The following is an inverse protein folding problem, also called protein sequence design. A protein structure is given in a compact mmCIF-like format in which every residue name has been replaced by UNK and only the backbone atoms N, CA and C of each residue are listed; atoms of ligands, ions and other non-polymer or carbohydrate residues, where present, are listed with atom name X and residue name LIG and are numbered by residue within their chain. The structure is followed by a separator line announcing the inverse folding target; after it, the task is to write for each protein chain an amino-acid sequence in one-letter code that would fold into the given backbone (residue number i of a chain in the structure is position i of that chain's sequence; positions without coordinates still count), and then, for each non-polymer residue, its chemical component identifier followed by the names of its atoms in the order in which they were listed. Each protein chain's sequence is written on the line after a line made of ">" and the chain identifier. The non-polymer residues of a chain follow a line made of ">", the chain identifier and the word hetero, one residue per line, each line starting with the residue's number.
data_IF_251431497086
#
_entry.id   IF_251431497086
#
_cell.length_a   1.000
_cell.length_b   1.000
_cell.length_c   1.000
_cell.angle_alpha   90.00
_cell.angle_beta   90.00
_cell.angle_gamma   90.00
#
_symmetry.space_group_name_H-M   'P 1'
#
loop_
_entity.id
_entity.type
_entity.pdbx_description
1 polymer ?
#
# COMPACT_ATOMS: atom_id res chain seq x y z
N UNK A 1 26.48 -27.33 -15.26
CA UNK A 1 27.44 -25.93 -15.49
C UNK A 1 27.01 -24.87 -16.41
N UNK A 2 25.83 -24.11 -16.01
CA UNK A 2 26.03 -23.10 -15.16
C UNK A 2 24.78 -22.92 -14.71
N UNK A 3 23.59 -22.48 -14.02
CA UNK A 3 23.76 -22.05 -12.36
C UNK A 3 23.73 -20.45 -12.74
N UNK A 4 22.41 -20.08 -11.79
CA UNK A 4 22.10 -19.29 -11.55
C UNK A 4 21.34 -17.82 -12.56
N UNK A 5 20.32 -17.94 -12.67
CA UNK A 5 19.85 -16.67 -11.88
C UNK A 5 18.32 -16.45 -11.67
N UNK A 6 18.36 -17.52 -10.32
CA UNK A 6 17.65 -17.06 -9.15
C UNK A 6 17.02 -15.40 -8.56
N UNK A 7 16.17 -14.69 -9.52
CA UNK A 7 15.90 -13.75 -8.89
C UNK A 7 14.86 -13.62 -7.76
N UNK A 8 16.27 -14.16 -6.47
CA UNK A 8 15.71 -13.38 -5.17
C UNK A 8 14.91 -12.01 -5.19
N UNK A 9 13.35 -12.10 -4.70
CA UNK A 9 13.01 -10.26 -4.14
C UNK A 9 13.96 -9.69 -3.04
N UNK A 10 14.46 -8.71 -3.83
CA UNK A 10 15.08 -7.96 -2.64
C UNK A 10 14.21 -7.14 -1.50
N UNK A 11 13.75 -7.81 -0.24
CA UNK A 11 13.37 -7.37 0.62
C UNK A 11 13.82 -6.35 1.40
N UNK A 12 13.03 -5.04 0.61
CA UNK A 12 12.92 -3.55 0.93
C UNK A 12 12.08 -3.76 2.16
N UNK A 13 12.74 -3.95 3.74
CA UNK A 13 11.79 -3.84 4.85
C UNK A 13 11.98 -1.91 5.03
N UNK A 14 10.30 -2.03 5.71
CA UNK A 14 9.78 -0.41 6.05
C UNK A 14 10.80 0.48 6.49
N UNK A 15 11.98 0.45 6.74
CA UNK A 15 13.46 1.02 7.46
C UNK A 15 13.32 2.13 6.66
N UNK A 16 12.65 2.41 5.65
CA UNK A 16 12.46 3.71 4.83
C UNK A 16 11.30 4.55 4.56
N UNK A 17 10.11 3.95 5.29
CA UNK A 17 8.93 4.66 5.66
C UNK A 17 8.49 5.47 6.74
N UNK A 18 8.30 6.69 6.73
CA UNK A 18 8.30 7.74 7.71
C UNK A 18 6.85 7.55 8.69
N UNK A 19 6.79 6.10 9.20
CA UNK A 19 5.45 5.95 9.91
C UNK A 19 5.80 6.47 11.33
N UNK A 20 4.81 7.27 11.45
CA UNK A 20 4.27 8.28 12.90
C UNK A 20 3.36 8.12 13.58
N UNK A 21 3.17 7.98 14.79
CA UNK A 21 2.13 8.37 15.50
C UNK A 21 1.76 8.84 16.31
N UNK A 22 1.01 9.47 16.69
CA UNK A 22 0.69 11.17 17.35
C UNK A 22 -0.19 10.52 18.68
N UNK A 23 0.96 10.26 20.03
CA UNK A 23 0.30 9.75 21.26
C UNK A 23 -0.63 10.64 22.18
N UNK A 24 -0.86 12.12 21.64
CA UNK A 24 -1.86 13.23 22.53
C UNK A 24 -2.78 13.50 21.02
N UNK A 25 -2.96 12.60 20.13
CA UNK A 25 -4.35 12.72 19.37
C UNK A 25 -5.43 12.24 19.97
N UNK A 26 -6.83 12.73 20.04
CA UNK A 26 -7.91 11.75 20.32
C UNK A 26 -8.23 10.33 19.39
N UNK A 27 -6.87 9.58 18.46
CA UNK A 27 -7.32 8.79 17.37
C UNK A 27 -6.57 7.73 18.58
N UNK A 28 -6.93 6.51 18.56
CA UNK A 28 -6.00 5.38 19.70
C UNK A 28 -4.54 4.96 18.53
N UNK A 29 -3.83 4.68 19.16
CA UNK A 29 -2.30 4.57 18.30
C UNK A 29 -2.40 3.11 17.16
N UNK A 30 -3.19 2.43 17.63
CA UNK A 30 -3.20 1.09 17.01
C UNK A 30 -4.05 1.46 15.20
N UNK A 31 -4.76 2.51 15.87
CA UNK A 31 -6.02 3.00 14.79
C UNK A 31 -4.87 4.06 13.33
N UNK A 32 -3.86 4.37 14.59
CA UNK A 32 -3.20 5.19 13.69
C UNK A 32 -2.23 5.07 12.51
N UNK A 33 -1.65 3.82 13.54
CA UNK A 33 -0.65 2.91 12.72
C UNK A 33 -1.48 2.18 11.76
N UNK A 34 -2.73 1.67 12.08
CA UNK A 34 -3.26 1.12 10.83
C UNK A 34 -3.90 1.84 9.20
N UNK A 35 -4.31 3.02 9.47
CA UNK A 35 -4.63 3.65 8.80
C UNK A 35 -2.86 4.38 7.96
N UNK A 36 -2.27 4.62 8.46
CA UNK A 36 -0.47 5.15 8.46
C UNK A 36 -0.20 4.25 7.37
N UNK A 37 -0.19 2.27 7.86
CA UNK A 37 -0.16 1.30 6.84
C UNK A 37 -1.37 1.52 5.18
N UNK A 38 -2.35 1.63 5.75
CA UNK A 38 -3.48 1.97 4.34
C UNK A 38 -3.15 2.48 3.51
N UNK A 39 -2.08 4.27 4.20
CA UNK A 39 -2.22 5.09 3.02
C UNK A 39 -0.99 4.94 2.40
N UNK A 40 0.01 4.10 2.89
CA UNK A 40 1.11 3.64 2.12
C UNK A 40 1.27 2.84 0.95
N UNK A 41 0.06 2.00 1.33
CA UNK A 41 -0.20 0.66 0.36
C UNK A 41 -1.34 1.64 -0.50
N UNK A 42 -2.23 2.64 -0.54
CA UNK A 42 -3.01 3.10 -1.89
C UNK A 42 -1.54 4.21 -2.12
N UNK A 43 -0.84 4.89 -1.77
CA UNK A 43 0.12 5.75 -2.59
C UNK A 43 1.26 4.63 -3.61
N UNK A 44 1.17 3.72 -3.31
CA UNK A 44 2.18 2.37 -3.81
C UNK A 44 3.61 2.27 -3.53
N UNK A 45 3.92 2.84 -2.32
CA UNK A 45 5.06 2.55 -1.25
C UNK A 45 5.26 1.28 -0.45
N UNK A 46 4.19 0.68 -0.28
CA UNK A 46 3.91 -0.90 0.32
C UNK A 46 3.12 -1.33 -0.92
N UNK A 47 3.56 -2.22 -1.54
CA UNK A 47 3.02 -3.61 -2.70
C UNK A 47 3.00 -4.57 -1.85
N UNK A 48 1.82 -5.10 -2.45
CA UNK A 48 1.64 -6.47 -2.52
C UNK A 48 2.99 -7.73 -2.53
N UNK A 49 3.27 -8.16 -1.13
CA UNK A 49 4.52 -9.35 -0.92
C UNK A 49 5.67 -8.58 -0.12
N UNK A 50 5.44 -7.56 0.03
CA UNK A 50 6.46 -6.73 1.09
C UNK A 50 6.13 -7.21 2.36
N UNK A 51 7.10 -7.31 3.20
CA UNK A 51 7.04 -7.77 4.46
C UNK A 51 7.38 -6.43 5.50
N UNK A 52 6.34 -6.61 6.27
CA UNK A 52 6.04 -5.76 7.69
C UNK A 52 7.17 -5.86 8.40
N UNK A 53 7.23 -4.84 9.42
CA UNK A 53 8.20 -4.76 10.57
C UNK A 53 7.86 -6.57 11.56
N UNK A 54 8.74 -6.75 12.30
CA UNK A 54 8.31 -7.37 13.41
C UNK A 54 7.52 -6.87 14.65
N UNK A 55 6.12 -7.19 15.15
CA UNK A 55 5.63 -6.14 15.60
C UNK A 55 7.10 -5.46 17.12
N UNK A 56 7.59 -6.41 17.86
CA UNK A 56 8.49 -5.87 18.83
C UNK A 56 9.43 -4.85 18.32
N UNK A 57 10.21 -4.77 17.08
CA UNK A 57 10.49 -3.85 16.40
C UNK A 57 10.18 -2.79 16.41
N UNK A 58 8.72 -2.75 15.51
CA UNK A 58 8.11 -1.61 14.99
C UNK A 58 8.05 -0.70 16.26
N UNK A 59 7.09 -1.66 17.41
CA UNK A 59 6.58 -1.31 18.56
C UNK A 59 7.74 -0.22 19.12
N UNK A 60 9.26 -0.52 19.25
CA UNK A 60 10.47 -0.08 19.70
C UNK A 60 10.50 1.31 18.84
N UNK A 61 10.70 1.18 17.53
CA UNK A 61 10.78 2.31 16.54
C UNK A 61 10.00 3.42 16.74
N UNK A 62 8.33 2.76 16.78
CA UNK A 62 7.33 3.95 16.95
C UNK A 62 7.04 4.39 19.04
N UNK A 63 8.25 3.92 19.57
CA UNK A 63 7.74 3.93 20.92
C UNK A 63 6.42 3.25 21.47
N UNK A 64 5.70 2.72 21.01
CA UNK A 64 4.47 1.70 20.97
C UNK A 64 4.52 1.00 21.80
N UNK A 65 3.26 0.46 22.71
CA UNK A 65 3.02 -0.93 23.11
C UNK A 65 2.93 -2.09 22.21
N UNK A 66 3.59 -3.06 22.06
CA UNK A 66 3.09 -4.48 21.45
C UNK A 66 2.30 -4.74 21.20
N UNK A 67 1.40 -5.00 22.06
CA UNK A 67 -0.21 -5.20 22.23
C UNK A 67 -0.83 -4.28 20.96
N UNK A 68 -0.51 -2.80 20.84
CA UNK A 68 -0.82 -1.78 20.23
C UNK A 68 -0.74 -2.02 19.09
N UNK A 69 0.42 -2.35 18.30
CA UNK A 69 1.13 -2.89 17.15
C UNK A 69 0.15 -4.39 16.45
N UNK A 70 0.45 -5.21 17.39
CA UNK A 70 -0.55 -6.86 17.26
C UNK A 70 -1.92 -6.26 17.26
N UNK A 71 -2.52 -5.13 17.73
CA UNK A 71 -4.48 -5.00 17.46
C UNK A 71 -4.24 -4.40 16.39
N UNK A 72 -3.29 -3.61 15.63
CA UNK A 72 -3.32 -2.94 14.37
C UNK A 72 -3.08 -4.17 13.47
N UNK A 73 -1.99 -5.17 13.33
CA UNK A 73 -1.94 -5.92 12.65
C UNK A 73 -3.03 -7.18 12.08
N UNK A 74 -3.60 -7.77 13.75
CA UNK A 74 -4.76 -8.27 13.46
C UNK A 74 -5.96 -7.35 12.91
N UNK A 75 -5.97 -6.34 12.73
CA UNK A 75 -7.59 -5.46 12.50
C UNK A 75 -6.80 -5.30 10.64
N UNK A 76 -5.18 -5.00 10.51
CA UNK A 76 -5.31 -5.38 8.74
C UNK A 76 -5.67 -6.71 8.26
N UNK A 77 -5.10 -7.64 8.92
CA UNK A 77 -5.50 -9.00 8.50
C UNK A 77 -6.67 -9.46 8.33
N UNK A 78 -7.89 -8.89 9.58
CA UNK A 78 -9.35 -9.00 9.61
C UNK A 78 -9.66 -8.25 8.20
N UNK A 79 -9.08 -7.18 7.97
CA UNK A 79 -9.46 -6.23 6.61
C UNK A 79 -9.16 -7.15 5.41
N UNK A 80 -8.28 -8.17 5.41
CA UNK A 80 -7.60 -8.52 4.37
C UNK A 80 -5.98 -8.06 3.64
N UNK A 81 -6.00 -6.79 4.11
CA UNK A 81 -4.84 -5.69 3.92
C UNK A 81 -3.69 -6.39 4.08
N UNK A 82 -3.34 -7.13 4.91
CA UNK A 82 -2.45 -8.09 5.24
C UNK A 82 -2.17 -9.68 5.06
N UNK A 83 -1.64 -10.40 5.33
CA UNK A 83 -1.44 -11.73 5.71
C UNK A 83 -0.55 -11.96 6.21
N UNK A 84 -0.88 -12.91 7.64
CA UNK A 84 0.61 -13.38 8.54
C UNK A 84 0.79 -15.14 8.53
N UNK A 85 1.78 -15.50 8.09
CA UNK A 85 2.55 -16.79 8.19
C UNK A 85 3.51 -17.18 9.27
N UNK A 86 2.91 -16.60 10.47
CA UNK A 86 3.42 -17.14 11.49
C UNK A 86 4.84 -16.79 11.63
N UNK A 87 5.87 -17.73 11.95
CA UNK A 87 7.10 -17.52 12.00
C UNK A 87 7.59 -16.51 10.78
N UNK A 88 7.33 -16.91 9.21
CA UNK A 88 7.70 -16.31 8.41
C UNK A 88 7.43 -14.76 8.63
N UNK A 89 6.51 -14.04 9.50
CA UNK A 89 5.98 -13.04 9.61
C UNK A 89 4.79 -12.84 8.70
N UNK A 90 4.43 -10.75 8.77
CA UNK A 90 3.38 -10.08 7.93
C UNK A 90 3.68 -9.57 6.27
N UNK A 91 2.67 -10.08 5.58
CA UNK A 91 2.92 -9.36 4.25
C UNK A 91 1.89 -8.69 3.80
N UNK A 92 2.18 -7.91 2.75
CA UNK A 92 0.79 -6.57 2.35
C UNK A 92 0.57 -8.00 1.61
N UNK A 93 -0.92 -8.21 1.58
CA UNK A 93 -1.61 -8.71 0.84
C UNK A 93 -1.95 -8.08 -0.95
N UNK A 94 -1.76 -8.98 -1.74
CA UNK A 94 -2.38 -8.63 -3.26
C UNK A 94 -3.80 -7.94 -3.00
N UNK A 95 -4.17 -6.67 -3.48
CA UNK A 95 -5.30 -6.04 -3.46
C UNK A 95 -6.01 -6.54 -4.23
N UNK A 96 -6.87 -7.59 -4.51
CA UNK A 96 -7.38 -7.51 -5.43
C UNK A 96 -8.11 -6.31 -5.53
N UNK A 97 -8.07 -5.62 -6.27
CA UNK A 97 -9.18 -4.65 -6.03
C UNK A 97 -8.99 -4.10 -8.46
N UNK A 98 -9.93 -4.44 -8.27
CA UNK A 98 -9.92 -3.91 -9.87
C UNK A 98 -9.69 -2.10 -9.39
N UNK A 99 -10.07 -1.27 -8.51
CA UNK A 99 -10.10 -0.08 -7.82
C UNK A 99 -8.42 0.45 -7.76
N UNK A 100 -7.28 -0.43 -7.59
CA UNK A 100 -6.38 -0.27 -7.67
C UNK A 100 -5.62 -0.17 -9.03
N UNK A 101 -6.24 -1.28 -9.98
CA UNK A 101 -5.92 -1.37 -11.56
C UNK A 101 -6.53 -0.60 -12.19
N UNK A 102 -7.73 -0.49 -12.05
CA UNK A 102 -8.65 1.08 -12.52
C UNK A 102 -7.75 1.76 -11.90
N UNK A 103 -7.42 2.75 -11.49
CA UNK A 103 -6.81 3.84 -10.88
C UNK A 103 -5.43 4.27 -11.83
N UNK A 104 -4.58 3.06 -11.72
CA UNK A 104 -3.24 2.93 -12.17
C UNK A 104 -3.94 2.88 -13.70
N UNK A 105 -4.19 2.16 -14.36
CA UNK A 105 -4.85 2.34 -16.17
C UNK A 105 -5.69 3.41 -15.99
N UNK A 106 -6.06 3.94 -15.61
CA UNK A 106 -7.03 5.64 -15.69
C UNK A 106 -5.67 6.36 -15.73
N UNK A 107 -4.83 6.36 -14.67
CA UNK A 107 -3.51 7.32 -14.35
C UNK A 107 -2.65 7.22 -15.84
N UNK A 108 -2.74 5.99 -15.77
CA UNK A 108 -1.68 6.29 -17.34
C UNK A 108 -2.04 6.30 -19.05
N UNK A 109 -3.53 6.31 -18.80
CA UNK A 109 -4.13 6.56 -19.79
C UNK A 109 -4.55 8.23 -20.04
N UNK A 110 -4.83 9.30 -18.99
CA UNK A 110 -4.43 10.55 -18.72
C UNK A 110 -3.34 11.01 -19.08
N UNK A 111 -2.13 10.14 -18.30
CA UNK A 111 -0.45 10.48 -18.65
C UNK A 111 -0.16 10.82 -20.00
N UNK A 112 -0.41 9.40 -20.90
CA UNK A 112 -0.35 9.46 -22.42
C UNK A 112 -1.13 10.56 -22.97
N UNK A 113 -2.35 10.64 -22.93
CA UNK A 113 -3.43 11.93 -23.59
C UNK A 113 -2.65 13.08 -23.57
N UNK A 114 -2.46 13.85 -22.06
CA UNK A 114 -1.32 14.71 -21.71
C UNK A 114 -0.48 15.02 -22.61
N UNK A 115 0.39 13.76 -22.38
CA UNK A 115 1.62 13.69 -23.61
C UNK A 115 1.64 14.28 -24.61
N UNK A 116 0.66 13.60 -25.58
CA UNK A 116 -0.10 14.00 -27.10
C UNK A 116 -0.46 15.78 -27.24
N UNK A 117 -0.65 15.99 -26.17
CA UNK A 117 -1.55 17.54 -26.08
C UNK A 117 -3.08 17.56 -25.88
N UNK A 118 -3.07 17.13 -25.53
CA UNK A 118 -4.71 17.00 -25.12
C UNK A 118 -4.53 17.49 -24.02
N UNK A 119 -5.63 18.57 -23.94
CA UNK A 119 -5.87 19.24 -22.15
C UNK A 119 -7.04 18.38 -21.89
N UNK A 120 -7.54 18.41 -20.26
CA UNK A 120 -8.18 17.67 -19.59
C UNK A 120 -9.92 17.64 -20.29
N UNK A 121 -10.29 19.02 -20.68
CA UNK A 121 -12.12 18.86 -21.20
C UNK A 121 -12.07 17.85 -22.04
N UNK A 122 -10.95 17.73 -23.34
CA UNK A 122 -10.87 16.98 -24.12
C UNK A 122 -10.76 15.90 -24.15
N UNK A 123 -10.00 15.23 -23.27
CA UNK A 123 -9.99 14.03 -22.08
C UNK A 123 -10.76 13.33 -21.91
N UNK A 124 -11.82 14.38 -21.18
CA UNK A 124 -13.28 14.24 -20.82
C UNK A 124 -14.04 13.64 -21.11
N UNK A 125 -14.14 15.01 -22.88
CA UNK A 125 -15.12 14.42 -24.31
C UNK A 125 -15.13 13.28 -24.87
N UNK A 126 -13.64 12.83 -24.86
CA UNK A 126 -13.12 11.61 -25.81
C UNK A 126 -14.01 10.54 -24.58
N UNK A 127 -13.48 10.33 -23.86
CA UNK A 127 -14.35 9.62 -23.08
C UNK A 127 -15.63 9.56 -22.39
N UNK A 128 -16.07 10.45 -22.86
CA UNK A 128 -17.92 10.41 -22.91
C UNK A 128 -18.14 9.61 -24.20
N UNK A 129 -17.70 10.12 -25.10
CA UNK A 129 -17.65 9.81 -26.44
C UNK A 129 -17.47 8.34 -26.43
N UNK A 130 -16.53 7.81 -26.36
CA UNK A 130 -16.16 6.06 -26.08
C UNK A 130 -17.73 5.39 -25.51
N UNK A 131 -17.85 5.71 -24.31
CA UNK A 131 -18.53 5.27 -23.32
C UNK A 131 -20.13 5.47 -24.15
N UNK A 132 -20.51 6.00 -24.97
CA UNK A 132 -21.44 6.88 -25.32
C UNK A 132 -22.92 7.11 -24.69
N UNK A 133 -22.14 8.12 -23.75
CA UNK A 133 -22.59 9.05 -22.79
C UNK A 133 -22.72 10.77 -23.48
N UNK A 134 -22.70 10.34 -24.55
CA UNK A 134 -22.91 11.58 -25.20
C UNK A 134 -24.28 12.75 -25.53
#
# INVERSE_FOLDING_TARGET
>A
MSDQLSAQPVSAGISGLNLRVDKDSDVPPYAQLRRAIIGLRASGALVAGDRLPPMRSLATELGLAVNTVAKAYKELEAAGAIETHGRAGSFITAVDTTAQKTHELTSRYISSMRKLGLEDDAILALCQHELGLD
#
